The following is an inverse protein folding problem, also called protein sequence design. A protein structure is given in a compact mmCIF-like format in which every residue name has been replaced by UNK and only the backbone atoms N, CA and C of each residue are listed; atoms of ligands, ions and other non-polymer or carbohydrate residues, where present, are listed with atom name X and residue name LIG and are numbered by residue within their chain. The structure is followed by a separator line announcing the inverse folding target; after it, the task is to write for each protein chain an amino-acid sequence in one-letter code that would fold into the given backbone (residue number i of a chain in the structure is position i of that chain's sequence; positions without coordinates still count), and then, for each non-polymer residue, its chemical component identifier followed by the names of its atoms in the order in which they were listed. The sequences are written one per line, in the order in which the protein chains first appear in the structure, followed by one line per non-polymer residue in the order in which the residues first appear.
data_IF_869817782396
#
_entry.id   IF_869817782396
#
_cell.length_a   1.000
_cell.length_b   1.000
_cell.length_c   1.000
_cell.angle_alpha   90.00
_cell.angle_beta   90.00
_cell.angle_gamma   90.00
#
_symmetry.space_group_name_H-M   'P 1'
#
loop_
_entity.id
_entity.type
_entity.pdbx_description
1 polymer ?
#
# COMPACT_ATOMS: atom_id res chain seq x y z
N UNK A 1 8.93 0.13 22.67
CA UNK A 1 10.19 0.03 22.33
C UNK A 1 10.89 -0.32 20.66
N UNK A 2 11.59 0.52 20.60
CA UNK A 2 12.70 0.77 19.81
C UNK A 2 13.10 -0.87 18.97
N UNK A 3 12.76 -1.08 17.81
CA UNK A 3 13.02 -2.15 17.11
C UNK A 3 14.27 -2.85 17.23
N UNK A 4 15.01 -3.45 17.51
CA UNK A 4 15.96 -4.04 17.88
C UNK A 4 16.83 -4.30 16.56
N UNK A 5 17.86 -3.03 16.12
CA UNK A 5 18.09 -3.02 14.74
C UNK A 5 19.41 -4.03 14.06
N UNK A 6 19.34 -4.76 15.05
CA UNK A 6 19.66 -6.28 15.05
C UNK A 6 19.46 -7.46 14.24
N UNK A 7 17.56 -6.74 13.78
CA UNK A 7 17.19 -7.83 13.09
C UNK A 7 16.79 -7.37 11.44
N UNK A 8 17.68 -6.26 10.67
CA UNK A 8 17.64 -6.04 9.32
C UNK A 8 19.61 -6.48 9.11
N UNK A 9 19.47 -7.25 8.24
CA UNK A 9 20.86 -7.82 7.52
C UNK A 9 20.56 -7.28 6.09
N UNK A 10 21.68 -7.27 5.71
CA UNK A 10 21.89 -7.27 4.06
C UNK A 10 22.02 -9.08 3.40
N UNK A 11 21.58 -9.59 2.82
CA UNK A 11 21.34 -11.53 2.78
C UNK A 11 20.72 -11.08 1.02
N UNK A 12 22.28 -11.21 -0.07
CA UNK A 12 22.39 -11.39 -1.78
C UNK A 12 22.05 -10.41 -1.83
N UNK A 13 22.81 -9.31 -1.38
CA UNK A 13 22.44 -7.75 -1.72
C UNK A 13 21.29 -7.15 -1.42
N UNK A 14 20.34 -7.23 -0.68
CA UNK A 14 19.17 -6.84 -0.58
C UNK A 14 19.40 -7.27 1.10
N UNK A 15 18.44 -5.98 1.60
CA UNK A 15 18.34 -5.59 3.02
C UNK A 15 16.48 -6.31 3.47
N UNK A 16 17.12 -7.21 4.35
CA UNK A 16 15.90 -8.22 4.91
C UNK A 16 16.03 -8.06 6.13
N UNK A 17 14.10 -8.43 6.57
CA UNK A 17 14.27 -8.28 7.93
C UNK A 17 14.23 -9.80 7.96
N UNK A 18 14.50 -10.15 9.88
CA UNK A 18 14.81 -11.10 10.14
C UNK A 18 14.13 -11.20 11.58
N UNK A 19 12.41 -11.29 11.73
CA UNK A 19 11.81 -11.19 12.89
C UNK A 19 12.02 -12.13 14.26
N UNK A 20 12.67 -13.32 13.92
CA UNK A 20 13.42 -14.27 14.85
C UNK A 20 14.63 -14.57 13.98
N UNK A 21 15.82 -14.36 15.19
CA UNK A 21 17.23 -14.49 14.68
C UNK A 21 17.33 -16.36 14.42
N UNK A 22 17.16 -17.16 14.08
CA UNK A 22 16.62 -18.68 14.30
C UNK A 22 16.12 -18.57 12.39
N UNK A 23 15.70 -17.47 11.91
CA UNK A 23 14.96 -17.76 10.96
C UNK A 23 16.11 -17.83 9.99
N UNK A 24 16.05 -18.33 8.62
CA UNK A 24 16.84 -18.94 7.66
C UNK A 24 16.46 -17.76 6.51
N UNK A 25 15.07 -17.72 6.43
CA UNK A 25 14.53 -16.70 5.74
C UNK A 25 13.69 -15.12 6.17
N UNK A 26 14.06 -14.43 5.64
CA UNK A 26 13.61 -12.42 6.04
C UNK A 26 12.81 -12.34 4.70
N UNK A 27 12.30 -11.17 5.02
CA UNK A 27 11.29 -10.25 4.63
C UNK A 27 12.35 -9.18 4.25
N UNK A 28 12.03 -9.26 2.99
CA UNK A 28 12.36 -7.69 2.12
C UNK A 28 11.16 -7.00 0.57
N UNK A 29 11.86 -5.91 0.53
CA UNK A 29 10.89 -5.48 -0.83
C UNK A 29 11.50 -5.82 -2.08
N UNK A 30 10.27 -7.02 -3.06
CA UNK A 30 11.00 -6.79 -4.23
C UNK A 30 10.04 -6.88 -5.05
N UNK A 31 10.46 -5.45 -5.73
CA UNK A 31 9.67 -5.17 -7.27
C UNK A 31 9.91 -5.79 -8.64
N UNK A 32 10.71 -6.33 -8.59
CA UNK A 32 10.68 -7.43 -9.81
C UNK A 32 10.18 -9.09 -9.61
N UNK A 33 9.63 -9.07 -8.28
CA UNK A 33 8.98 -11.04 -7.65
C UNK A 33 8.30 -11.17 -8.80
N UNK A 34 8.44 -12.52 -8.74
CA UNK A 34 7.41 -13.11 -9.98
C UNK A 34 5.67 -12.64 -10.42
N UNK A 35 5.12 -12.73 -8.78
CA UNK A 35 4.12 -12.39 -8.62
C UNK A 35 3.22 -10.91 -8.69
N UNK A 36 4.99 -10.44 -8.48
CA UNK A 36 4.15 -8.95 -8.58
C UNK A 36 4.20 -8.41 -10.17
N UNK A 37 5.33 -8.57 -10.94
CA UNK A 37 5.59 -8.59 -12.73
C UNK A 37 4.29 -9.59 -13.06
N UNK A 38 3.75 -11.05 -13.09
CA UNK A 38 2.77 -11.57 -13.24
C UNK A 38 1.30 -10.44 -13.24
N UNK A 39 1.73 -9.90 -12.14
CA UNK A 39 0.02 -9.18 -11.90
C UNK A 39 0.14 -7.91 -12.83
N UNK A 40 1.61 -7.28 -12.98
CA UNK A 40 1.61 -6.09 -13.73
C UNK A 40 1.14 -6.77 -15.59
N UNK A 41 1.48 -7.43 -16.13
CA UNK A 41 1.30 -8.14 -17.10
C UNK A 41 -0.35 -8.74 -17.01
N UNK A 42 -0.83 -9.24 -16.02
CA UNK A 42 -2.12 -9.89 -16.54
C UNK A 42 -2.79 -8.65 -15.95
N UNK A 43 -3.47 -7.44 -16.60
CA UNK A 43 -4.15 -6.32 -16.15
C UNK A 43 -5.63 -6.80 -16.49
N UNK A 44 -6.20 -7.73 -16.66
CA UNK A 44 -7.19 -8.21 -16.63
C UNK A 44 -8.10 -8.76 -14.78
N UNK A 45 -6.96 -9.60 -14.34
CA UNK A 45 -6.99 -9.34 -12.43
C UNK A 45 -7.09 -8.42 -11.72
N UNK A 46 -6.70 -7.40 -12.02
CA UNK A 46 -6.56 -6.27 -11.27
C UNK A 46 -7.40 -5.16 -11.61
N UNK A 47 -8.78 -5.56 -12.49
CA UNK A 47 -9.49 -4.22 -12.93
C UNK A 47 -10.42 -3.83 -11.61
N UNK A 48 -10.75 -4.37 -10.22
CA UNK A 48 -10.94 -3.78 -9.18
C UNK A 48 -10.12 -2.45 -8.89
N UNK A 49 -9.03 -3.04 -8.63
CA UNK A 49 -7.89 -1.43 -8.21
C UNK A 49 -8.42 -0.65 -9.19
N UNK A 50 -8.25 -0.59 -10.41
CA UNK A 50 -7.88 0.27 -11.17
C UNK A 50 -9.33 0.88 -11.63
N UNK A 51 -10.42 0.53 -11.29
CA UNK A 51 -11.91 1.09 -11.54
C UNK A 51 -11.97 1.32 -9.62
N UNK A 52 -11.80 1.26 -8.44
CA UNK A 52 -11.56 1.89 -7.56
C UNK A 52 -10.81 3.12 -7.10
N UNK A 53 -9.71 3.31 -7.71
CA UNK A 53 -9.16 4.54 -7.82
C UNK A 53 -9.27 5.48 -8.90
N UNK A 54 -10.21 5.23 -10.11
CA UNK A 54 -10.83 5.99 -11.20
C UNK A 54 -10.16 5.98 -12.19
N UNK A 55 -9.21 4.51 -12.67
CA UNK A 55 -8.45 5.17 -13.66
C UNK A 55 -9.08 4.70 -15.05
N UNK A 56 -10.55 3.93 -15.16
CA UNK A 56 -11.63 3.86 -16.10
C UNK A 56 -12.02 5.74 -16.98
N UNK A 57 -12.07 6.37 -15.75
CA UNK A 57 -12.41 7.94 -16.00
C UNK A 57 -11.53 8.97 -16.47
N UNK A 58 -9.90 8.99 -15.95
CA UNK A 58 -8.86 9.53 -16.11
C UNK A 58 -7.65 8.69 -16.08
N UNK A 59 -6.89 9.27 -17.27
CA UNK A 59 -5.53 8.74 -17.17
C UNK A 59 -4.53 9.59 -16.01
N UNK A 60 -3.09 9.06 -15.59
CA UNK A 60 -2.04 9.64 -14.95
C UNK A 60 -2.75 10.68 -13.69
N UNK A 61 -3.54 9.46 -13.01
CA UNK A 61 -3.90 9.95 -11.43
C UNK A 61 -2.60 10.11 -10.80
N UNK A 62 -2.83 10.96 -9.78
CA UNK A 62 -2.41 11.63 -8.33
C UNK A 62 -2.49 10.52 -7.06
N UNK A 63 -1.84 9.63 -7.02
CA UNK A 63 -2.89 8.90 -5.79
C UNK A 63 -1.91 8.93 -4.81
N UNK A 64 -2.23 9.21 -3.26
CA UNK A 64 -1.52 9.26 -2.41
C UNK A 64 -1.58 7.83 -1.18
N UNK A 65 -0.79 7.13 -1.36
CA UNK A 65 -1.25 5.46 -0.82
C UNK A 65 -0.50 5.88 1.05
N UNK A 66 -1.41 6.42 2.01
CA UNK A 66 -0.78 6.47 3.54
C UNK A 66 -0.57 5.53 3.77
N UNK A 67 -0.77 3.48 3.18
CA UNK A 67 -0.37 2.78 3.86
C UNK A 67 0.53 2.06 3.10
N UNK A 68 2.07 2.27 3.39
CA UNK A 68 2.44 1.74 1.89
C UNK A 68 3.16 0.47 2.04
N UNK A 69 3.14 0.13 3.14
CA UNK A 69 3.37 -1.23 3.75
C UNK A 69 4.58 -2.15 2.49
N UNK A 70 4.99 -3.14 1.74
CA UNK A 70 5.08 -3.46 0.77
C UNK A 70 5.56 -2.68 -0.26
N UNK A 71 4.62 -2.28 -0.75
CA UNK A 71 4.34 -0.86 -1.88
C UNK A 71 3.91 -1.78 -3.28
N UNK A 72 3.32 -2.93 -3.56
CA UNK A 72 2.84 -3.58 -4.37
C UNK A 72 1.83 -3.66 -4.75
N UNK A 73 0.73 -2.51 -4.45
CA UNK A 73 -0.09 -1.84 -5.51
C UNK A 73 0.00 -0.56 -5.45
N UNK A 74 1.15 0.60 -5.18
CA UNK A 74 1.19 1.51 -5.40
C UNK A 74 1.71 1.07 -6.61
N UNK A 75 2.95 0.33 -6.86
CA UNK A 75 4.29 -0.33 -7.99
C UNK A 75 2.75 -0.19 -9.09
N UNK A 76 1.91 -1.49 -8.66
CA UNK A 76 1.08 -1.85 -9.42
C UNK A 76 0.53 -0.68 -10.34
N UNK A 77 -0.06 0.43 -9.75
CA UNK A 77 -0.94 1.55 -10.24
C UNK A 77 0.39 2.49 -10.95
N UNK A 78 1.63 2.55 -10.81
CA UNK A 78 2.48 3.47 -11.45
C UNK A 78 2.76 2.57 -12.47
N UNK A 79 2.79 1.14 -12.49
CA UNK A 79 2.89 0.45 -14.03
C UNK A 79 1.73 1.04 -14.91
N UNK A 80 0.96 1.57 -14.14
CA UNK A 80 -0.41 1.66 -15.04
C UNK A 80 -0.56 3.48 -15.64
N UNK A 81 0.42 4.03 -15.50
CA UNK A 81 0.88 5.24 -15.02
C UNK A 81 0.36 6.40 -14.36
N UNK A 82 -0.08 5.73 -12.94
CA UNK A 82 -0.12 6.94 -12.29
C UNK A 82 0.91 7.48 -11.78
N UNK A 83 0.95 8.64 -11.10
CA UNK A 83 2.05 9.08 -9.99
C UNK A 83 1.44 8.57 -8.83
N UNK A 84 2.19 8.27 -7.87
CA UNK A 84 2.21 7.38 -6.41
C UNK A 84 3.32 8.21 -5.22
N UNK A 85 2.63 8.61 -4.49
CA UNK A 85 3.36 9.08 -3.31
C UNK A 85 2.54 8.13 -2.25
N UNK A 86 4.19 7.71 -1.72
CA UNK A 86 3.98 6.58 -0.90
C UNK A 86 4.14 6.85 0.55
N UNK A 87 3.51 6.62 1.63
CA UNK A 87 3.81 7.37 2.88
C UNK A 87 3.91 6.42 3.93
N UNK A 88 4.95 6.08 4.93
CA UNK A 88 5.11 4.63 6.08
C UNK A 88 5.65 5.57 7.16
N UNK A 89 5.00 4.41 8.24
CA UNK A 89 4.85 5.07 9.21
C UNK A 89 6.15 4.17 10.08
N UNK A 90 6.45 2.82 9.92
CA UNK A 90 7.16 2.01 10.61
C UNK A 90 9.04 2.23 9.87
N UNK A 91 9.63 2.63 10.47
CA UNK A 91 10.85 2.98 10.36
C UNK A 91 11.19 1.54 9.52
N UNK A 92 11.31 0.26 10.19
CA UNK A 92 11.98 -0.65 9.56
C UNK A 92 10.96 -1.32 8.07
N UNK A 93 10.02 -1.27 7.53
CA UNK A 93 9.36 -0.91 6.34
C UNK A 93 9.79 0.25 5.42
N UNK A 94 10.19 1.59 5.80
CA UNK A 94 10.33 2.16 4.98
C UNK A 94 11.93 2.51 4.65
N UNK A 95 12.35 1.66 5.70
CA UNK A 95 14.53 1.27 5.07
C UNK A 95 14.12 0.27 4.16
N UNK A 96 13.29 -1.01 4.40
CA UNK A 96 12.97 -1.84 3.89
C UNK A 96 12.51 -1.75 2.10
N UNK A 97 11.92 -0.77 1.97
CA UNK A 97 11.20 0.30 1.18
C UNK A 97 12.58 1.01 0.12
N UNK A 98 12.84 1.68 0.39
CA UNK A 98 14.20 2.48 0.23
C UNK A 98 15.03 1.70 -0.24
N UNK A 99 15.87 0.71 0.12
CA UNK A 99 16.62 -0.50 -0.27
C UNK A 99 16.17 -1.10 -1.65
N UNK A 100 14.59 -1.82 -1.56
CA UNK A 100 13.67 -1.94 -2.78
C UNK A 100 13.59 -0.92 -4.03
N UNK A 101 13.02 0.56 -3.51
CA UNK A 101 13.64 1.10 -4.58
C UNK A 101 14.94 1.39 -4.95
N UNK A 102 15.54 1.74 -4.61
CA UNK A 102 17.28 1.69 -4.76
C UNK A 102 17.73 0.51 -6.03
N UNK A 103 17.16 -0.75 -5.73
CA UNK A 103 16.98 -2.05 -6.57
C UNK A 103 16.18 -1.47 -7.85
N UNK A 104 15.46 -1.23 -7.64
CA UNK A 104 14.82 -1.54 -8.57
C UNK A 104 15.09 -0.22 -9.77
N UNK A 105 15.73 0.98 -9.36
CA UNK A 105 16.02 1.87 -10.03
C UNK A 105 17.25 1.22 -10.86
N UNK A 106 17.54 0.03 -10.69
CA UNK A 106 18.93 -0.33 -11.20
C UNK A 106 18.55 -1.76 -12.22
N UNK A 107 17.26 -1.48 -12.32
CA UNK A 107 16.83 -2.88 -12.83
C UNK A 107 17.14 -2.55 -14.58
N UNK A 108 17.36 -3.92 -14.79
CA UNK A 108 17.78 -3.62 -16.51
C UNK A 108 15.87 -3.39 -16.87
N UNK A 109 14.87 -4.16 -16.04
CA UNK A 109 13.50 -3.96 -16.63
C UNK A 109 12.80 -2.73 -17.16
N UNK A 110 12.48 -2.17 -18.12
CA UNK A 110 12.06 -0.64 -18.14
C UNK A 110 11.04 -0.77 -17.67
N UNK A 111 9.67 -1.63 -17.94
CA UNK A 111 8.70 -1.64 -16.92
C UNK A 111 9.34 -0.97 -15.20
N UNK A 112 10.22 -1.97 -14.93
CA UNK A 112 10.15 -1.93 -13.39
C UNK A 112 10.64 0.00 -12.82
N UNK A 113 11.99 0.14 -14.11
CA UNK A 113 12.56 1.27 -13.85
C UNK A 113 11.46 2.43 -13.61
N UNK A 114 10.44 2.56 -15.26
CA UNK A 114 9.54 3.71 -15.15
C UNK A 114 8.12 3.54 -14.24
N UNK A 115 8.52 2.51 -13.56
CA UNK A 115 7.11 2.21 -12.31
C UNK A 115 7.96 2.96 -11.14
N UNK A 116 9.06 2.76 -10.91
CA UNK A 116 9.26 3.47 -9.77
C UNK A 116 9.98 4.68 -10.12
N UNK A 117 9.97 5.31 -11.36
CA UNK A 117 9.99 7.07 -11.35
C UNK A 117 9.14 7.27 -11.11
N UNK A 118 8.21 6.80 -11.33
CA UNK A 118 6.16 7.82 -10.89
C UNK A 118 5.73 7.60 -9.10
N UNK A 119 7.04 7.11 -8.28
CA UNK A 119 6.66 6.59 -7.15
C UNK A 119 7.78 7.22 -6.54
N UNK A 120 7.00 7.72 -5.57
CA UNK A 120 8.07 8.49 -3.91
C UNK A 120 7.64 8.10 -2.87
N UNK A 121 8.86 8.07 -1.82
CA UNK A 121 7.93 7.23 -0.69
C UNK A 121 8.82 8.79 0.31
N UNK A 122 8.11 8.79 1.14
CA UNK A 122 7.92 9.55 2.70
C UNK A 122 8.21 8.41 3.93
N UNK A 123 8.96 9.06 4.90
CA UNK A 123 8.89 8.40 6.03
C UNK A 123 7.48 8.91 6.63
N UNK A 124 6.80 8.89 7.71
CA UNK A 124 5.79 9.32 8.52
C UNK A 124 4.71 8.80 8.99
N UNK A 125 3.61 9.50 9.66
CA UNK A 125 2.16 9.01 10.19
C UNK A 125 1.16 9.75 9.49
N UNK A 126 0.43 8.91 8.54
CA UNK A 126 -0.52 9.87 8.37
C UNK A 126 -1.08 10.71 8.79
N UNK A 127 -1.56 10.32 9.82
CA UNK A 127 -2.55 11.13 10.66
C UNK A 127 -1.67 12.52 11.20
N UNK A 128 -0.62 12.33 11.25
CA UNK A 128 -0.12 13.65 11.79
C UNK A 128 0.85 14.20 10.10
N UNK A 129 0.54 13.86 8.65
CA UNK A 129 0.54 14.07 8.05
C UNK A 129 0.20 15.49 7.75
N UNK A 130 0.98 16.85 7.05
CA UNK A 130 0.46 18.31 6.96
C UNK A 130 0.61 18.08 5.44
N UNK A 131 -0.45 17.48 4.86
CA UNK A 131 -0.45 17.31 3.02
C UNK A 131 -2.06 18.68 2.77
N UNK A 132 -1.00 19.12 1.87
CA UNK A 132 -2.24 20.19 0.76
C UNK A 132 -3.47 19.62 0.33
N UNK A 133 -4.38 19.97 0.92
CA UNK A 133 -6.10 19.73 0.83
C UNK A 133 -6.33 19.56 -1.01
N UNK A 134 -7.04 18.99 -1.56
CA UNK A 134 -7.65 18.63 -2.48
C UNK A 134 -6.18 18.61 -3.50
N UNK A 135 -4.79 17.95 -3.08
CA UNK A 135 -4.09 17.90 -4.41
C UNK A 135 -4.11 16.27 -4.87
N UNK A 136 -4.71 15.46 -3.98
CA UNK A 136 -4.63 13.86 -4.79
C UNK A 136 -5.86 13.43 -5.49
N UNK A 137 -5.62 13.58 -6.49
CA UNK A 137 -7.16 12.91 -7.30
C UNK A 137 -8.03 11.42 -6.22
N UNK A 138 -7.12 10.40 -5.78
CA UNK A 138 -7.17 9.48 -4.93
C UNK A 138 -6.09 9.49 -3.36
N UNK A 139 -6.80 9.67 -2.36
CA UNK A 139 -6.21 8.53 -1.26
C UNK A 139 -6.35 7.02 -1.05
N UNK A 140 -5.53 6.35 -1.01
CA UNK A 140 -5.29 4.60 -0.50
C UNK A 140 -5.01 4.50 0.41
N UNK A 141 -5.93 3.51 1.20
CA UNK A 141 -5.87 3.16 2.32
C UNK A 141 -5.73 1.50 2.35
N UNK A 142 -5.03 1.09 2.84
CA UNK A 142 -4.85 -0.30 3.38
C UNK A 142 -4.41 -0.73 4.81
N UNK A 143 -5.10 -0.10 5.27
CA UNK A 143 -4.70 -0.22 6.83
C UNK A 143 -4.43 -1.63 7.10
N UNK A 144 -3.61 -2.28 8.08
CA UNK A 144 -3.50 -3.75 8.03
C UNK A 144 -4.44 -3.94 9.76
N UNK A 145 -5.48 -4.93 9.55
CA UNK A 145 -6.08 -5.55 10.92
C UNK A 145 -5.63 -6.92 11.42
N UNK A 146 -5.44 -6.56 12.29
CA UNK A 146 -5.10 -8.00 13.36
C UNK A 146 -6.15 -8.94 12.70
N UNK A 147 -5.84 -9.91 11.96
CA UNK A 147 -6.82 -11.24 11.57
C UNK A 147 -7.06 -11.71 13.00
N UNK A 148 -8.04 -11.78 12.94
CA UNK A 148 -8.35 -13.07 13.89
C UNK A 148 -7.91 -14.27 13.64
N UNK A 149 -7.58 -14.88 15.03
CA UNK A 149 -6.59 -16.32 15.06
C UNK A 149 -6.94 -17.44 14.20
N UNK A 150 -7.60 -17.13 13.34
CA UNK A 150 -7.99 -18.64 12.42
C UNK A 150 -7.22 -18.90 10.90
N UNK A 151 -6.22 -18.43 10.91
CA UNK A 151 -5.84 -19.20 9.73
C UNK A 151 -3.91 -20.07 9.97
N UNK A 152 -3.84 -21.32 9.73
CA UNK A 152 -2.61 -21.57 9.58
C UNK A 152 -1.74 -21.35 8.75
N UNK A 153 -1.87 -20.69 7.67
CA UNK A 153 -1.34 -20.60 6.36
C UNK A 153 -1.18 -18.59 6.34
N UNK A 154 -0.91 -17.46 7.09
CA UNK A 154 -0.86 -16.65 6.99
C UNK A 154 0.67 -16.46 5.98
N UNK A 155 0.65 -15.85 4.68
CA UNK A 155 2.12 -15.75 4.37
C UNK A 155 2.96 -15.23 5.26
N UNK A 156 4.66 -15.42 5.06
CA UNK A 156 5.61 -14.50 5.65
C UNK A 156 5.27 -13.19 6.14
N UNK A 157 5.33 -12.80 4.55
CA UNK A 157 5.45 -10.95 4.68
C UNK A 157 4.29 -10.42 5.32
N UNK A 158 2.50 -11.19 5.72
CA UNK A 158 1.69 -11.03 6.40
C UNK A 158 2.04 -11.16 7.62
N UNK A 159 2.61 -12.04 8.24
CA UNK A 159 2.85 -11.97 9.58
C UNK A 159 3.98 -10.96 10.13
N UNK A 160 5.11 -10.69 9.46
CA UNK A 160 6.24 -9.83 9.64
C UNK A 160 5.68 -8.15 9.55
N UNK A 161 4.33 -7.89 8.67
CA UNK A 161 3.49 -6.72 8.65
C UNK A 161 2.46 -6.43 10.22
N UNK A 162 1.73 -7.55 10.47
CA UNK A 162 1.39 -7.59 11.80
C UNK A 162 2.07 -7.38 13.20
N UNK A 163 3.70 -7.93 12.70
CA UNK A 163 4.33 -8.12 14.27
C UNK A 163 4.58 -5.96 13.94
N UNK A 164 5.32 -5.52 13.30
CA UNK A 164 5.23 -4.23 12.77
C UNK A 164 4.17 -3.46 13.05
N UNK A 165 3.41 -3.49 12.90
CA UNK A 165 1.86 -2.81 12.72
C UNK A 165 1.22 -3.28 13.53
N UNK A 166 0.57 -2.18 14.82
CA UNK A 166 -0.57 -2.53 15.77
C UNK A 166 -1.85 -1.68 14.97
N UNK A 167 -2.48 -2.38 15.09
CA UNK A 167 -4.05 -1.54 15.23
C UNK A 167 -4.65 -0.82 16.43
N UNK A 168 -4.42 0.53 16.39
CA UNK A 168 -4.75 1.56 16.98
C UNK A 168 -6.35 2.03 17.14
N UNK A 169 -6.99 1.51 16.49
CA UNK A 169 -8.33 1.76 16.19
C UNK A 169 -8.57 2.95 15.42
N UNK A 170 -7.67 3.66 14.48
CA UNK A 170 -7.68 4.59 14.12
C UNK A 170 -8.53 5.00 13.07
N UNK A 171 -8.78 3.82 12.26
CA UNK A 171 -9.36 3.63 11.26
C UNK A 171 -10.35 4.74 10.95
N UNK A 172 -11.22 5.21 11.39
CA UNK A 172 -12.48 6.41 11.48
C UNK A 172 -11.81 7.42 11.14
N UNK A 173 -10.61 7.57 11.96
CA UNK A 173 -9.91 8.82 11.84
C UNK A 173 -9.32 8.89 10.21
N UNK A 174 -8.89 8.25 10.34
CA UNK A 174 -8.09 8.03 9.28
C UNK A 174 -8.97 8.23 7.91
N UNK A 175 -10.08 7.46 7.36
CA UNK A 175 -10.76 7.48 6.76
C UNK A 175 -11.15 9.23 6.49
N UNK A 176 -11.53 10.06 7.98
CA UNK A 176 -12.12 11.09 7.85
C UNK A 176 -10.95 12.21 7.77
N UNK A 177 -9.52 11.75 8.18
CA UNK A 177 -8.29 12.61 7.37
C UNK A 177 -8.16 12.37 5.67
N UNK A 178 -8.33 11.50 5.33
CA UNK A 178 -7.90 10.97 4.02
C UNK A 178 -9.12 11.82 3.02
N UNK A 179 -10.51 11.80 3.46
CA UNK A 179 -11.44 12.39 2.74
C UNK A 179 -11.20 14.35 2.42
N UNK A 180 -10.44 14.88 3.51
CA UNK A 180 -9.54 16.27 3.52
C UNK A 180 -8.92 16.52 2.52
N UNK A 181 -7.79 15.53 1.69
CA UNK A 181 -7.47 15.85 1.52
C UNK A 181 -7.29 14.78 -0.32
N UNK A 182 -8.59 14.32 -0.15
CA UNK A 182 -8.64 13.60 -1.74
C UNK A 182 -9.83 14.53 -2.17
N UNK A 183 -9.16 14.60 -3.63
CA UNK A 183 -10.16 15.45 -4.76
C UNK A 183 -11.13 14.89 -5.17
N UNK A 184 -11.69 13.44 -5.80
CA UNK A 184 -12.51 12.75 -5.98
C UNK A 184 -12.65 11.63 -5.25
N UNK A 185 -11.45 10.93 -4.54
CA UNK A 185 -12.02 9.82 -3.61
C UNK A 185 -11.53 9.24 -2.71
N UNK A 186 -11.71 8.62 -1.53
CA UNK A 186 -10.74 7.88 -0.67
C UNK A 186 -11.04 6.11 -1.62
N UNK A 187 -9.81 5.45 -0.92
CA UNK A 187 -9.81 3.97 -1.75
C UNK A 187 -9.56 3.04 -0.27
N UNK A 188 -10.72 2.12 0.16
CA UNK A 188 -9.91 1.28 1.54
C UNK A 188 -10.02 -0.33 1.07
N UNK A 189 -9.13 -0.13 0.91
CA UNK A 189 -9.01 -2.28 0.74
C UNK A 189 -9.28 -2.89 2.06
N UNK A 190 -10.68 -3.36 2.14
CA UNK A 190 -10.74 -4.38 2.99
C UNK A 190 -10.70 -6.39 2.65
N UNK A 191 -10.94 -6.81 3.76
CA UNK A 191 -11.22 -8.41 3.61
C UNK A 191 -12.39 -8.32 3.15
N UNK A 192 -12.93 -9.44 2.33
CA UNK A 192 -14.21 -9.63 1.92
C UNK A 192 -15.59 -9.48 2.83
N UNK A 193 -15.15 -9.95 3.64
CA UNK A 193 -16.26 -10.12 4.83
C UNK A 193 -15.31 -9.11 6.23
N UNK A 194 -14.28 -7.95 6.07
CA UNK A 194 -14.12 -7.24 7.01
C UNK A 194 -15.35 -6.31 7.42
N UNK A 195 -15.25 -5.85 8.94
CA UNK A 195 -16.23 -4.62 8.40
C UNK A 195 -16.02 -3.51 7.85
N UNK A 196 -16.34 -2.69 7.61
CA UNK A 196 -16.35 -1.00 6.92
C UNK A 196 -14.84 -0.59 7.89
N UNK A 197 -14.34 0.59 7.40
CA UNK A 197 -13.44 1.18 8.25
C UNK A 197 -13.95 1.93 9.26
N UNK A 198 -14.92 2.57 8.99
CA UNK A 198 -15.48 3.26 10.21
C UNK A 198 -17.35 3.13 10.09
N UNK A 199 -17.67 3.39 10.79
CA UNK A 199 -19.70 3.43 10.48
C UNK A 199 -20.24 4.15 9.19
N UNK A 200 -19.23 4.95 8.45
CA UNK A 200 -19.98 5.22 7.06
C UNK A 200 -19.81 4.05 6.16
N UNK A 201 -20.97 4.10 5.59
CA UNK A 201 -20.67 2.98 4.25
C UNK A 201 -20.35 3.68 3.18
N UNK A 202 -19.62 3.22 2.33
CA UNK A 202 -19.03 3.02 1.26
C UNK A 202 -20.32 3.71 -0.16
N UNK A 203 -19.84 4.58 -1.39
CA UNK A 203 -20.95 4.67 -1.95
C UNK A 203 -20.63 3.63 -3.12
N UNK A 204 -19.13 3.64 -3.23
CA UNK A 204 -19.21 2.14 -4.24
C UNK A 204 -18.51 1.21 -3.72
N UNK A 205 -18.72 0.07 -3.87
CA UNK A 205 -17.89 -1.45 -3.84
C UNK A 205 -17.28 -1.98 -4.66
N UNK A 206 -15.84 -2.23 -5.22
CA UNK A 206 -15.38 -3.44 -5.81
C UNK A 206 -14.93 -4.14 -5.30
N UNK A 207 -15.68 -5.87 -5.94
CA UNK A 207 -14.80 -7.24 -5.15
C UNK A 207 -13.77 -7.40 -5.99
N UNK A 208 -12.52 -8.32 -5.17
CA UNK A 208 -11.85 -9.69 -5.75
C UNK A 208 -11.64 -10.12 -5.52
N UNK A 209 -10.69 -11.20 -5.84
CA UNK A 209 -11.07 -12.62 -5.33
C UNK A 209 -11.03 -12.84 -3.90
N UNK A 210 -10.05 -12.77 -2.69
CA UNK A 210 -9.96 -12.13 -1.63
C UNK A 210 -9.99 -10.99 -0.66
N UNK A 211 -10.57 -10.16 -1.33
CA UNK A 211 -10.68 -8.39 -0.39
C UNK A 211 -11.48 -7.59 -1.77
N UNK A 212 -11.96 -6.82 -0.92
CA UNK A 212 -12.59 -5.74 -1.64
C UNK A 212 -12.14 -4.06 -1.78
N UNK A 213 -12.69 -3.32 -2.48
CA UNK A 213 -12.02 -1.84 -1.91
C UNK A 213 -13.66 -0.62 -1.96
N UNK A 214 -13.33 0.03 -0.77
CA UNK A 214 -14.86 0.23 -0.34
C UNK A 214 -13.96 1.61 -1.36
N UNK A 215 -14.97 2.46 -1.59
CA UNK A 215 -14.57 3.70 -2.27
C UNK A 215 -16.02 4.62 -1.75
N UNK A 216 -15.21 6.15 -1.31
CA UNK A 216 -15.80 6.95 -0.65
C UNK A 216 -15.62 8.38 -1.59
N UNK A 217 -16.80 9.19 -2.04
CA UNK A 217 -16.09 9.92 -3.05
C UNK A 217 -16.38 11.33 -2.09
N UNK A 218 -15.80 12.03 -3.05
CA UNK A 218 -15.18 13.38 -2.41
C UNK A 218 -16.85 14.20 -2.59
N UNK A 219 -17.52 15.00 -2.08
CA UNK A 219 -18.54 15.68 -2.40
C UNK A 219 -18.15 16.74 -3.72
N UNK A 220 -17.16 16.96 -3.77
CA UNK A 220 -17.13 17.81 -5.16
C UNK A 220 -16.96 17.31 -6.31
N UNK A 221 -17.49 15.90 -6.25
CA UNK A 221 -17.74 14.75 -7.61
C UNK A 221 -18.72 14.57 -7.67
N UNK A 222 -19.97 14.39 -6.56
CA UNK A 222 -21.15 14.52 -6.19
C UNK A 222 -22.61 15.36 -7.55
N UNK A 223 -21.68 16.03 -8.43
CA UNK A 223 -22.65 16.98 -8.84
C UNK A 223 -22.10 16.40 -10.19
#
# INVERSE_FOLDING_TARGET
MKPNATLLKKIDGRLTYLPFESEKSGVFVDFEGQKLMHRVRDRAKVQSLSKAVGLKKQKDLKIFDATAGFGKDAFFLASLGCEVRLLERDPIMFELLEDGFSRARRSSSRTVVESIERMSLFEGDFLKANLQNGVWDTVYLDPMFPKARKSALVKKDMQVLQTLVTDDGSGSQMLAHAKRFARNRVVVKRGKSSPFLSEAEPDIQYSGSSHRFDVYLSRAWAN
#
